data_IF_401739614404
#
_entry.id   IF_401739614404
#
_cell.length_a   1.000
_cell.length_b   1.000
_cell.length_c   1.000
_cell.angle_alpha   90.00
_cell.angle_beta   90.00
_cell.angle_gamma   90.00
#
_symmetry.space_group_name_H-M   'P 1'
#
loop_
_entity.id
_entity.type
_entity.pdbx_description
1 polymer ?
#
# COMPACT_ATOMS: atom_id res chain seq x y z
N UNK A 1 -18.52 -9.05 -20.98
CA UNK A 1 -19.49 -8.76 -19.98
C UNK A 1 -18.79 -8.05 -19.30
N UNK A 2 -18.38 -7.45 -18.36
CA UNK A 2 -17.35 -6.86 -17.89
C UNK A 2 -17.53 -7.88 -16.10
N UNK A 3 -16.33 -8.17 -15.73
CA UNK A 3 -16.54 -9.35 -14.33
C UNK A 3 -15.30 -8.86 -13.51
N UNK A 4 -15.79 -8.48 -12.61
CA UNK A 4 -14.65 -8.08 -11.45
C UNK A 4 -14.78 -9.06 -9.96
N UNK A 5 -13.65 -9.91 -9.73
CA UNK A 5 -13.83 -10.23 -8.65
C UNK A 5 -12.92 -9.60 -7.23
N UNK A 6 -13.30 -9.66 -6.29
CA UNK A 6 -12.47 -8.72 -5.48
C UNK A 6 -12.16 -10.14 -3.90
N UNK A 7 -11.09 -10.07 -4.01
CA UNK A 7 -10.48 -11.49 -2.85
C UNK A 7 -10.39 -10.34 -1.46
N UNK A 8 -10.53 -11.21 -0.47
CA UNK A 8 -10.05 -10.49 0.70
C UNK A 8 -10.15 -11.39 2.11
N UNK A 9 -8.81 -11.90 1.93
CA UNK A 9 -8.65 -12.86 3.55
C UNK A 9 -8.98 -12.28 4.91
N UNK A 10 -10.46 -12.86 5.19
CA UNK A 10 -10.52 -12.13 6.64
C UNK A 10 -9.22 -12.15 7.67
N UNK A 11 -9.32 -10.72 8.40
CA UNK A 11 -8.45 -10.88 9.54
C UNK A 11 -6.77 -10.77 9.09
N UNK A 12 -6.68 -10.57 7.87
CA UNK A 12 -4.83 -11.03 7.18
C UNK A 12 -4.07 -11.17 8.19
N UNK A 13 -3.86 -9.76 8.73
CA UNK A 13 -2.44 -9.81 9.55
C UNK A 13 -2.54 -10.81 10.86
N UNK A 14 -3.94 -10.63 11.81
CA UNK A 14 -4.06 -11.51 12.84
C UNK A 14 -3.75 -13.34 12.28
N UNK A 15 -4.53 -13.42 11.45
CA UNK A 15 -4.56 -14.70 10.85
C UNK A 15 -2.94 -15.45 10.27
N UNK A 16 -2.29 -14.27 9.70
CA UNK A 16 -0.71 -14.34 9.82
C UNK A 16 -0.10 -15.18 10.86
N UNK A 17 0.00 -14.26 11.78
CA UNK A 17 0.74 -14.02 13.19
C UNK A 17 -0.18 -15.80 13.64
N UNK A 18 -1.13 -15.73 13.72
CA UNK A 18 -1.64 -17.31 14.19
C UNK A 18 -1.08 -18.23 13.76
N UNK A 19 -1.09 -18.58 12.00
CA UNK A 19 0.12 -19.62 11.48
C UNK A 19 1.10 -19.89 12.23
N UNK A 20 2.39 -18.31 12.18
CA UNK A 20 3.33 -18.55 12.92
C UNK A 20 3.40 -19.14 14.17
N UNK A 21 2.69 -18.56 15.17
CA UNK A 21 2.10 -19.09 16.23
C UNK A 21 0.54 -19.74 16.66
N UNK A 22 1.13 -21.25 16.33
CA UNK A 22 -0.77 -21.56 16.68
C UNK A 22 -1.64 -21.00 18.17
N UNK A 23 -0.46 -21.33 19.50
CA UNK A 23 -1.21 -20.97 20.21
C UNK A 23 -1.78 -19.68 20.26
N UNK A 24 -1.43 -18.79 19.42
CA UNK A 24 -2.42 -17.17 19.14
C UNK A 24 -3.28 -17.97 18.98
N UNK A 25 -4.43 -18.48 17.92
CA UNK A 25 -5.08 -19.16 16.90
C UNK A 25 -6.71 -18.64 17.58
N UNK A 26 -6.75 -18.92 18.80
CA UNK A 26 -8.06 -19.25 19.90
C UNK A 26 -7.71 -18.00 20.63
N UNK A 27 -7.04 -17.13 20.63
CA UNK A 27 -6.95 -15.73 21.79
C UNK A 27 -7.44 -14.69 20.58
N UNK A 28 -8.18 -13.96 21.48
CA UNK A 28 -8.42 -12.11 20.97
C UNK A 28 -7.02 -11.54 20.93
N UNK A 29 -6.36 -11.26 19.77
CA UNK A 29 -5.76 -10.34 18.83
C UNK A 29 -5.58 -9.30 18.36
N UNK A 30 -4.80 -8.63 18.91
CA UNK A 30 -4.62 -7.06 18.32
C UNK A 30 -3.60 -6.98 17.56
N UNK A 31 -3.50 -6.31 16.39
CA UNK A 31 -2.16 -5.33 15.87
C UNK A 31 -2.09 -3.90 15.87
N UNK A 32 -1.25 -3.90 16.48
CA UNK A 32 -0.79 -2.11 17.02
C UNK A 32 0.69 -1.66 17.33
N UNK A 33 0.97 -0.69 16.74
CA UNK A 33 2.39 0.10 16.61
C UNK A 33 2.96 -0.30 18.23
N UNK A 34 3.92 -0.23 18.45
CA UNK A 34 4.79 -0.71 19.68
C UNK A 34 4.79 1.21 20.51
N UNK A 35 4.74 1.09 21.80
CA UNK A 35 4.83 1.83 22.52
C UNK A 35 4.43 3.34 22.59
N UNK A 36 2.81 3.33 22.04
CA UNK A 36 2.12 5.01 21.86
C UNK A 36 1.10 4.87 23.08
N UNK A 37 0.86 5.47 23.77
CA UNK A 37 -0.29 5.84 24.88
C UNK A 37 -1.59 5.72 23.99
N UNK A 38 -1.25 6.40 23.20
CA UNK A 38 -3.13 7.20 21.80
C UNK A 38 -2.63 5.92 20.70
N UNK A 39 -1.90 4.59 20.58
CA UNK A 39 -2.19 3.95 19.69
C UNK A 39 -3.33 3.14 19.47
N UNK A 40 -3.64 3.34 17.96
CA UNK A 40 -5.05 2.78 17.88
C UNK A 40 -4.65 1.20 17.11
N UNK A 41 -5.60 0.51 17.63
CA UNK A 41 -5.40 -1.13 16.81
C UNK A 41 -5.81 -0.68 15.29
N UNK A 42 -4.84 -1.55 14.65
CA UNK A 42 -4.53 -1.96 12.67
C UNK A 42 -5.37 -2.56 12.87
N UNK A 43 -5.57 -3.93 12.80
CA UNK A 43 -6.03 -4.90 12.99
C UNK A 43 -6.44 -5.71 13.99
N UNK A 44 -7.82 -6.90 13.90
CA UNK A 44 -8.23 -7.19 14.97
C UNK A 44 -8.42 -8.90 14.44
N UNK A 45 -8.27 -9.90 15.33
CA UNK A 45 -8.99 -11.08 15.34
C UNK A 45 -9.81 -11.33 15.32
N UNK A 46 -10.71 -12.08 14.85
CA UNK A 46 -12.41 -12.85 14.82
C UNK A 46 -12.60 -12.84 16.27
N UNK A 47 -12.14 -12.95 17.31
CA UNK A 47 -12.19 -13.31 18.80
C UNK A 47 -12.05 -12.00 19.24
N UNK A 48 -11.42 -11.20 18.91
CA UNK A 48 -11.40 -9.90 19.77
C UNK A 48 -12.39 -8.93 19.40
N UNK A 49 -13.13 -8.76 17.81
CA UNK A 49 -13.78 -8.82 17.59
C UNK A 49 -15.78 -8.82 18.05
N UNK A 50 -15.59 -10.24 18.23
CA UNK A 50 -16.61 -11.40 19.20
C UNK A 50 -16.50 -10.68 20.80
N UNK A 51 -15.59 -10.01 21.13
CA UNK A 51 -15.17 -9.01 22.35
C UNK A 51 -15.65 -7.87 22.65
N UNK A 52 -16.18 -7.00 21.39
CA UNK A 52 -16.85 -5.93 20.93
C UNK A 52 -15.56 -5.09 20.57
N UNK A 53 -14.31 -5.40 20.31
CA UNK A 53 -13.70 -4.75 20.19
C UNK A 53 -13.21 -4.01 18.12
N UNK A 54 -12.87 -2.93 18.09
CA UNK A 54 -12.99 -1.82 16.72
C UNK A 54 -12.15 -1.87 16.16
N UNK A 55 -11.20 -1.79 14.92
CA UNK A 55 -10.75 -1.38 14.45
C UNK A 55 -10.60 0.38 14.86
N UNK A 56 -9.43 1.07 14.91
CA UNK A 56 -9.16 2.25 14.97
C UNK A 56 -9.55 2.29 16.26
N UNK A 57 -9.86 1.69 17.35
CA UNK A 57 -9.82 1.95 19.02
C UNK A 57 -8.59 1.90 19.77
N UNK A 58 -8.38 3.13 20.48
CA UNK A 58 -7.14 3.27 21.54
C UNK A 58 -7.30 1.68 22.55
N UNK A 59 -5.86 1.41 22.16
CA UNK A 59 -5.47 -0.01 22.85
C UNK A 59 -5.90 0.14 24.52
N UNK A 60 -5.84 1.04 25.32
CA UNK A 60 -5.83 1.37 26.46
C UNK A 60 -7.57 0.49 26.64
N UNK A 61 -8.51 1.99 25.97
CA UNK A 61 -9.82 1.56 26.13
C UNK A 61 -10.34 -0.05 25.56
N UNK A 62 -9.50 -0.99 24.34
CA UNK A 62 -9.79 -2.39 24.03
C UNK A 62 -9.05 -2.82 25.38
N UNK A 63 -8.09 -3.09 25.97
CA UNK A 63 -7.52 -3.69 26.98
C UNK A 63 -8.73 -3.50 28.38
N UNK A 64 -9.53 -2.74 28.22
CA UNK A 64 -10.48 -2.42 29.45
C UNK A 64 -11.40 -3.33 29.16
N UNK A 65 -12.05 -3.20 27.88
CA UNK A 65 -13.10 -3.95 26.92
C UNK A 65 -12.77 -5.56 27.32
N UNK A 66 -11.47 -6.02 26.80
CA UNK A 66 -11.17 -7.27 26.55
C UNK A 66 -9.63 -7.53 27.58
N UNK A 67 -10.02 -8.01 28.55
CA UNK A 67 -8.10 -7.92 29.86
C UNK A 67 -7.15 -9.18 29.15
N UNK A 68 -7.89 -10.06 28.52
CA UNK A 68 -7.25 -11.19 27.85
C UNK A 68 -6.76 -11.09 26.30
N UNK A 69 -6.81 -9.25 25.92
CA UNK A 69 -6.10 -8.82 24.60
C UNK A 69 -4.67 -9.29 24.18
N UNK A 70 -3.90 -10.12 23.73
CA UNK A 70 -2.57 -9.98 23.11
C UNK A 70 -2.30 -8.55 22.11
N UNK A 71 -1.47 -7.62 22.54
CA UNK A 71 -1.22 -6.71 21.57
C UNK A 71 -0.11 -7.35 21.11
N UNK A 72 0.25 -7.51 19.12
CA UNK A 72 1.48 -7.73 18.98
C UNK A 72 1.93 -6.46 18.06
N UNK A 73 3.19 -6.17 17.99
CA UNK A 73 3.43 -5.22 16.83
C UNK A 73 3.36 -5.64 15.48
N UNK A 74 3.20 -4.60 14.26
CA UNK A 74 2.72 -5.01 12.96
C UNK A 74 4.17 -5.84 12.82
N UNK A 75 3.98 -6.65 12.03
CA UNK A 75 5.00 -7.50 11.11
C UNK A 75 5.03 -6.90 9.41
N UNK A 76 5.54 -6.48 8.90
CA UNK A 76 5.02 -5.92 7.26
C UNK A 76 6.23 -6.91 6.52
N UNK A 77 7.04 -7.19 6.99
CA UNK A 77 7.55 -8.39 6.00
C UNK A 77 7.02 -9.89 6.66
N UNK A 78 6.15 -10.27 7.03
CA UNK A 78 5.52 -11.40 7.30
C UNK A 78 4.38 -11.03 6.15
N UNK A 79 3.60 -9.77 6.25
CA UNK A 79 2.30 -9.70 5.63
C UNK A 79 2.72 -9.37 4.01
N UNK A 80 3.72 -8.86 3.90
CA UNK A 80 4.03 -8.48 2.26
C UNK A 80 4.54 -9.78 2.00
N UNK A 81 5.19 -11.08 2.45
CA UNK A 81 5.47 -12.20 1.69
C UNK A 81 4.56 -12.80 1.59
N UNK A 82 3.48 -13.11 2.41
CA UNK A 82 1.99 -13.67 1.99
C UNK A 82 1.16 -13.16 0.98
N UNK A 83 1.36 -11.73 1.23
CA UNK A 83 0.76 -11.27 0.02
C UNK A 83 0.77 -11.21 -1.17
N UNK A 84 2.42 -11.61 -1.53
CA UNK A 84 3.54 -11.42 -2.52
C UNK A 84 3.15 -13.44 -3.48
N UNK A 85 2.57 -14.50 -2.25
CA UNK A 85 2.55 -15.50 -2.55
C UNK A 85 0.50 -15.81 -2.90
N UNK A 86 0.08 -14.80 -2.40
CA UNK A 86 -1.30 -15.00 -2.50
C UNK A 86 -1.12 -14.57 -3.78
N UNK A 87 -0.76 -13.14 -4.54
CA UNK A 87 -0.76 -12.68 -5.60
C UNK A 87 -0.51 -13.99 -6.41
N UNK A 88 0.66 -14.30 -6.57
CA UNK A 88 1.43 -15.46 -7.81
C UNK A 88 0.38 -16.45 -8.13
N UNK A 89 -0.34 -16.92 -6.85
CA UNK A 89 -1.37 -17.69 -7.08
C UNK A 89 -2.97 -17.56 -7.97
N UNK A 90 -3.16 -16.00 -7.90
CA UNK A 90 -3.99 -15.26 -8.46
C UNK A 90 -3.72 -14.47 -10.02
N UNK A 91 -2.55 -14.47 -10.29
CA UNK A 91 -1.68 -14.55 -11.39
C UNK A 91 -2.05 -15.62 -12.50
N UNK A 92 -2.65 -17.07 -12.08
CA UNK A 92 -2.71 -17.67 -12.55
C UNK A 92 -4.40 -17.67 -13.58
N UNK A 93 -5.22 -17.26 -12.59
CA UNK A 93 -6.39 -17.02 -13.02
C UNK A 93 -7.12 -16.01 -13.19
N UNK A 94 -6.49 -14.61 -13.56
CA UNK A 94 -6.57 -13.83 -14.33
C UNK A 94 -5.83 -12.23 -15.03
N UNK A 95 -5.68 -12.53 -15.95
CA UNK A 95 -4.23 -11.46 -16.63
C UNK A 95 -4.36 -10.24 -16.62
N UNK A 96 -5.28 -9.28 -15.58
CA UNK A 96 -5.05 -8.35 -14.69
C UNK A 96 -5.25 -8.04 -13.61
N UNK A 97 -4.28 -7.94 -12.03
CA UNK A 97 -4.61 -7.70 -11.15
C UNK A 97 -3.83 -6.97 -10.26
N UNK A 98 -5.23 -6.02 -10.07
CA UNK A 98 -4.64 -4.47 -8.76
C UNK A 98 -4.87 -5.05 -7.27
N UNK A 99 -3.33 -4.89 -6.90
CA UNK A 99 -3.23 -5.23 -5.58
C UNK A 99 -3.68 -4.22 -4.65
N UNK A 100 -4.59 -4.42 -3.61
CA UNK A 100 -5.42 -3.51 -2.45
C UNK A 100 -4.53 -3.92 -1.31
N UNK A 101 -3.67 -3.30 -1.04
CA UNK A 101 -2.43 -3.34 0.74
C UNK A 101 -2.40 -4.43 0.79
N UNK A 102 -2.66 -4.78 2.16
CA UNK A 102 -1.79 -6.42 2.25
C UNK A 102 -2.89 -7.50 2.30
N UNK A 103 -2.69 -8.30 1.24
CA UNK A 103 -3.65 -9.50 1.05
C UNK A 103 -4.91 -9.18 0.23
N UNK A 104 -5.24 -8.46 -0.04
CA UNK A 104 -6.31 -8.16 -1.16
C UNK A 104 -6.02 -7.25 -2.85
N UNK A 105 -7.14 -8.24 -3.51
CA UNK A 105 -6.44 -7.75 -5.00
C UNK A 105 -8.02 -7.96 -5.41
N UNK A 106 -7.88 -6.85 -6.93
CA UNK A 106 -8.62 -6.93 -7.74
C UNK A 106 -8.41 -7.57 -8.68
N UNK A 107 -9.18 -8.59 -9.31
CA UNK A 107 -9.22 -9.36 -10.74
C UNK A 107 -10.19 -9.42 -11.78
N UNK A 108 -9.35 -8.71 -12.91
CA UNK A 108 -9.83 -8.73 -13.98
C UNK A 108 -10.62 -9.81 -14.95
N UNK A 109 -11.80 -10.66 -14.70
CA UNK A 109 -12.06 -12.07 -15.63
C UNK A 109 -12.93 -11.44 -16.81
N UNK A 110 -12.62 -10.36 -16.80
CA UNK A 110 -13.86 -9.56 -18.60
C UNK A 110 -12.75 -10.38 -19.61
N UNK A 111 -13.81 -10.90 -20.93
CA UNK A 111 -13.37 -11.69 -21.21
C UNK A 111 -13.01 -13.34 -21.55
N UNK A 112 -12.68 -13.51 -20.47
CA UNK A 112 -12.10 -14.72 -19.65
C UNK A 112 -12.71 -16.18 -19.64
N UNK A 113 -14.28 -16.33 -19.75
CA UNK A 113 -15.27 -16.97 -19.50
C UNK A 113 -14.98 -18.38 -20.36
N UNK A 114 -14.54 -18.39 -21.71
CA UNK A 114 -13.92 -19.30 -22.50
C UNK A 114 -13.06 -20.09 -22.09
N UNK A 115 -11.87 -19.43 -21.53
CA UNK A 115 -10.64 -20.17 -21.17
C UNK A 115 -10.38 -20.78 -19.53
N UNK A 116 -11.30 -20.02 -18.60
CA UNK A 116 -11.26 -20.17 -17.63
C UNK A 116 -13.02 -20.75 -16.68
N UNK A 117 -13.63 -20.48 -17.70
CA UNK A 117 -15.28 -20.64 -17.26
C UNK A 117 -16.18 -19.90 -16.81
N UNK A 118 -17.21 -20.01 -16.29
CA UNK A 118 -17.49 -18.97 -15.04
C UNK A 118 -17.16 -18.09 -13.96
N UNK A 119 -17.19 -16.50 -14.04
CA UNK A 119 -16.44 -16.52 -12.56
C UNK A 119 -16.77 -17.26 -11.39
N UNK A 120 -17.87 -17.27 -11.22
CA UNK A 120 -18.34 -18.51 -10.15
C UNK A 120 -17.01 -19.43 -9.48
N UNK A 121 -17.27 -20.34 -11.07
CA UNK A 121 -16.02 -21.91 -10.82
C UNK A 121 -14.57 -21.25 -10.55
N UNK A 122 -14.38 -19.98 -11.56
CA UNK A 122 -12.62 -19.49 -11.22
C UNK A 122 -12.83 -19.34 -9.50
N UNK A 123 -13.53 -18.39 -8.72
CA UNK A 123 -13.85 -17.96 -7.92
C UNK A 123 -13.77 -19.06 -6.69
N UNK A 124 -13.97 -20.09 -6.88
CA UNK A 124 -14.07 -21.65 -6.21
C UNK A 124 -13.00 -22.38 -6.51
N UNK A 125 -12.27 -22.32 -7.53
CA UNK A 125 -10.78 -22.82 -7.59
C UNK A 125 -9.67 -22.27 -6.78
N UNK A 126 -9.96 -21.13 -7.16
CA UNK A 126 -9.31 -19.43 -6.44
C UNK A 126 -8.98 -20.27 -4.81
N UNK A 127 -10.32 -20.26 -4.70
CA UNK A 127 -10.47 -20.24 -3.04
C UNK A 127 -10.15 -21.65 -2.42
N UNK A 128 -10.03 -22.30 -3.46
CA UNK A 128 -9.65 -24.09 -3.30
C UNK A 128 -8.29 -23.80 -3.30
N UNK A 129 -7.45 -23.39 -3.95
CA UNK A 129 -5.96 -23.11 -4.17
C UNK A 129 -5.25 -22.45 -3.05
N UNK A 130 -6.15 -21.02 -3.05
CA UNK A 130 -5.37 -20.47 -1.35
C UNK A 130 -5.28 -21.05 -0.34
N UNK A 131 -6.88 -21.99 0.19
CA UNK A 131 -6.63 -22.57 1.31
C UNK A 131 -5.68 -23.87 1.48
N UNK A 132 -5.57 -24.60 0.46
CA UNK A 132 -4.67 -25.89 0.30
C UNK A 132 -3.02 -25.13 0.26
N UNK A 133 -2.56 -24.42 -0.48
CA UNK A 133 -1.22 -23.63 -0.64
C UNK A 133 -0.69 -22.43 1.00
N UNK A 134 -1.96 -21.79 0.92
CA UNK A 134 -1.80 -20.70 1.86
C UNK A 134 -2.38 -21.36 3.40
N UNK A 135 -3.23 -22.12 3.68
CA UNK A 135 -3.81 -22.69 5.08
C UNK A 135 -4.44 -21.67 5.28
N UNK A 136 -5.20 -20.25 4.71
CA UNK A 136 -5.76 -19.58 5.19
C UNK A 136 -6.91 -19.40 4.36
N UNK A 137 -8.52 -18.87 4.97
CA UNK A 137 -9.62 -18.83 3.86
C UNK A 137 -9.43 -17.48 3.36
N UNK A 138 -10.26 -17.27 1.81
CA UNK A 138 -10.73 -16.06 1.34
C UNK A 138 -12.08 -15.80 1.47
N UNK A 139 -12.70 -14.90 1.07
CA UNK A 139 -13.78 -14.67 0.98
C UNK A 139 -13.74 -13.97 -0.89
N UNK A 140 -14.71 -14.00 -1.80
CA UNK A 140 -14.49 -13.41 -2.92
C UNK A 140 -15.85 -12.91 -3.01
N UNK A 141 -16.00 -11.91 -3.38
CA UNK A 141 -16.83 -11.00 -4.11
C UNK A 141 -16.82 -11.14 -5.51
N UNK A 142 -18.00 -11.20 -6.33
CA UNK A 142 -18.13 -11.03 -7.72
C UNK A 142 -19.35 -9.93 -8.17
N UNK A 143 -18.83 -8.72 -8.75
CA UNK A 143 -19.90 -8.29 -9.80
C UNK A 143 -19.04 -7.31 -11.44
N UNK A 144 -19.96 -6.57 -11.75
CA UNK A 144 -19.69 -6.22 -12.78
C UNK A 144 -18.63 -4.79 -12.75
N UNK A 145 -18.06 -4.21 -11.33
CA UNK A 145 -16.99 -3.11 -10.97
C UNK A 145 -16.34 -3.48 -9.37
N UNK A 146 -15.55 -2.65 -9.61
CA UNK A 146 -15.08 -2.94 -8.16
C UNK A 146 -15.66 -2.55 -6.60
N UNK A 147 -16.72 -1.58 -6.67
CA UNK A 147 -17.26 -0.85 -6.05
C UNK A 147 -18.09 -2.24 -5.16
N UNK A 148 -18.78 -2.52 -6.07
CA UNK A 148 -20.04 -3.81 -5.54
C UNK A 148 -19.31 -4.74 -5.24
N UNK A 149 -18.36 -5.18 -6.02
CA UNK A 149 -17.59 -6.45 -5.46
C UNK A 149 -16.46 -6.70 -4.23
N UNK A 150 -16.52 -5.32 -3.66
CA UNK A 150 -16.32 -5.07 -2.35
C UNK A 150 -17.29 -5.02 -1.53
N UNK A 151 -18.30 -4.35 -1.48
CA UNK A 151 -19.31 -3.79 -0.85
C UNK A 151 -19.91 -5.44 -1.03
N UNK A 152 -20.30 -6.43 -1.85
CA UNK A 152 -20.67 -7.82 -1.82
C UNK A 152 -20.09 -8.14 -0.12
N UNK A 153 -18.77 -8.14 -0.33
CA UNK A 153 -18.16 -8.81 1.38
C UNK A 153 -18.49 -8.56 2.42
N UNK A 154 -18.43 -6.96 2.17
CA UNK A 154 -18.71 -5.68 3.51
C UNK A 154 -20.33 -6.41 3.82
N UNK A 155 -21.52 -6.24 2.90
CA UNK A 155 -22.60 -6.30 3.58
C UNK A 155 -22.97 -8.20 4.28
N UNK A 156 -21.70 -9.01 3.65
CA UNK A 156 -22.00 -9.99 3.96
C UNK A 156 -21.39 -10.32 5.35
N UNK A 157 -20.59 -9.94 5.46
CA UNK A 157 -19.76 -9.89 7.31
C UNK A 157 -20.78 -9.37 7.88
N UNK A 158 -21.87 -8.22 7.78
CA UNK A 158 -22.53 -6.96 8.57
C UNK A 158 -24.17 -8.72 8.76
N UNK A 159 -24.51 -9.50 8.38
CA UNK A 159 -25.66 -10.41 8.12
C UNK A 159 -25.45 -11.23 9.50
N UNK A 160 -24.36 -11.29 10.02
CA UNK A 160 -23.75 -12.55 10.96
C UNK A 160 -24.54 -11.82 12.30
N UNK A 161 -25.29 -10.47 12.85
CA UNK A 161 -25.97 -9.99 13.52
C UNK A 161 -25.40 -8.70 14.05
N UNK A 162 -26.16 -8.34 15.28
CA UNK A 162 -25.73 -6.68 15.73
C UNK A 162 -24.57 -6.46 15.98
N UNK A 163 -23.54 -7.45 16.25
CA UNK A 163 -21.63 -7.48 16.53
C UNK A 163 -21.36 -7.24 15.15
N UNK A 164 -21.97 -7.57 13.69
CA UNK A 164 -21.25 -7.16 12.47
C UNK A 164 -20.28 -8.19 12.23
N UNK A 165 -20.04 -9.11 13.02
CA UNK A 165 -18.60 -10.23 12.69
C UNK A 165 -19.03 -11.75 13.14
N UNK A 166 -20.42 -11.86 12.72
CA UNK A 166 -20.60 -13.52 13.35
C UNK A 166 -20.16 -14.55 12.27
N UNK A 167 -19.14 -14.97 11.90
CA UNK A 167 -19.77 -16.60 11.12
C UNK A 167 -19.39 -16.64 10.09
N UNK A 168 -19.49 -15.54 9.25
CA UNK A 168 -18.78 -15.98 7.90
C UNK A 168 -17.99 -16.71 8.03
N UNK A 169 -17.38 -18.12 7.94
CA UNK A 169 -16.45 -18.87 7.73
C UNK A 169 -15.08 -18.09 7.12
N UNK A 170 -15.12 -16.70 7.00
CA UNK A 170 -13.99 -15.95 5.85
C UNK A 170 -14.10 -16.64 4.50
N UNK A 171 -14.63 -17.77 4.28
CA UNK A 171 -14.57 -18.46 3.25
C UNK A 171 -15.51 -18.54 2.56
N UNK A 172 -16.03 -17.68 1.98
CA UNK A 172 -17.56 -17.23 0.83
C UNK A 172 -17.44 -16.31 -0.45
N UNK A 173 -18.06 -17.50 -0.95
CA UNK A 173 -18.78 -16.71 -2.53
C UNK A 173 -20.11 -15.67 -2.87
N UNK A 174 -19.87 -14.36 -2.88
CA UNK A 174 -20.51 -13.79 -2.83
C UNK A 174 -20.92 -12.95 -4.56
N UNK A 175 -21.83 -13.44 -5.04
CA UNK A 175 -22.21 -12.44 -6.90
C UNK A 175 -23.18 -12.07 -6.56
N UNK A 176 -22.74 -10.78 -7.27
CA UNK A 176 -24.03 -9.79 -7.55
C UNK A 176 -24.15 -9.86 -9.11
N UNK A 177 -25.51 -10.04 -9.50
CA UNK A 177 -25.66 -9.84 -11.39
C UNK A 177 -25.39 -9.17 -11.82
N UNK A 178 -25.21 -8.98 -13.21
CA UNK A 178 -25.24 -8.00 -13.73
C UNK A 178 -26.35 -7.11 -13.75
N UNK A 179 -26.58 -5.89 -13.61
CA UNK A 179 -27.99 -5.20 -13.88
C UNK A 179 -28.43 -4.82 -12.27
N UNK A 180 -28.17 -5.70 -11.50
CA UNK A 180 -29.14 -6.03 -9.83
C UNK A 180 -28.28 -4.94 -8.97
N UNK A 181 -26.82 -4.29 -9.74
CA UNK A 181 -25.98 -3.53 -8.36
C UNK A 181 -26.66 -2.60 -7.35
N UNK A 182 -27.75 -1.77 -8.39
CA UNK A 182 -28.63 -0.64 -7.40
C UNK A 182 -29.21 -1.68 -6.41
N UNK A 183 -30.27 -2.78 -6.89
CA UNK A 183 -31.05 -3.66 -6.28
C UNK A 183 -30.20 -3.93 -5.02
N UNK A 184 -29.09 -4.52 -4.83
CA UNK A 184 -28.13 -5.15 -4.05
C UNK A 184 -27.53 -4.00 -3.12
N UNK A 185 -27.11 -2.74 -3.10
CA UNK A 185 -26.76 -1.93 -2.38
C UNK A 185 -27.90 -1.32 -1.91
N UNK A 186 -28.83 -0.85 -2.86
CA UNK A 186 -30.07 -0.02 -1.41
C UNK A 186 -30.65 -0.26 -0.17
N UNK A 187 -30.64 -1.66 -0.25
CA UNK A 187 -31.16 -2.18 1.51
C UNK A 187 -29.57 -2.61 2.33
N UNK A 188 -28.25 -1.68 1.83
CA UNK A 188 -27.18 -1.54 2.68
C UNK A 188 -26.82 -0.40 3.34
N UNK A 189 -26.25 -0.30 4.05
CA UNK A 189 -25.78 0.90 5.22
C UNK A 189 -24.95 1.30 5.10
N UNK A 190 -24.76 2.62 5.04
CA UNK A 190 -23.80 3.72 4.08
C UNK A 190 -22.26 3.10 4.57
N UNK A 191 -22.07 2.12 5.51
CA UNK A 191 -20.83 1.75 5.80
C UNK A 191 -19.99 0.76 5.13
N UNK A 192 -21.21 -0.34 4.47
CA UNK A 192 -20.90 -1.22 3.63
C UNK A 192 -19.98 -0.73 2.12
N UNK A 193 -20.25 0.38 1.95
CA UNK A 193 -19.85 1.33 0.59
C UNK A 193 -18.19 1.61 0.91
N UNK A 194 -17.37 1.27 -0.24
CA UNK A 194 -16.41 0.89 0.03
C UNK A 194 -15.78 2.48 -0.17
N UNK A 195 -14.63 3.00 0.35
CA UNK A 195 -13.95 4.33 -0.02
C UNK A 195 -15.39 5.67 0.23
N UNK A 196 -16.03 5.62 0.89
CA UNK A 196 -16.78 6.27 1.88
C UNK A 196 -16.26 6.98 2.65
N UNK A 197 -15.42 8.51 2.56
CA UNK A 197 -14.83 9.87 3.42
C UNK A 197 -15.79 9.71 4.71
N UNK A 198 -15.31 9.43 5.70
CA UNK A 198 -15.49 9.80 7.18
C UNK A 198 -16.06 10.93 7.44
N UNK A 199 -16.08 12.01 6.40
CA UNK A 199 -16.64 13.24 6.85
C UNK A 199 -17.74 12.91 5.87
N UNK A 200 -17.89 12.59 5.08
CA UNK A 200 -18.87 12.35 4.18
C UNK A 200 -19.71 11.58 5.08
N UNK A 201 -19.21 10.72 5.21
CA UNK A 201 -20.42 9.48 6.24
C UNK A 201 -21.45 10.62 7.21
N UNK A 202 -20.45 10.98 7.92
CA UNK A 202 -21.23 11.71 9.14
C UNK A 202 -21.96 12.80 8.85
N UNK A 203 -21.64 13.80 7.40
CA UNK A 203 -22.52 14.49 7.44
C UNK A 203 -24.01 14.17 6.50
N UNK A 204 -23.78 12.86 6.06
CA UNK A 204 -25.16 11.99 5.52
C UNK A 204 -25.93 11.32 6.95
N UNK A 205 -25.37 10.69 7.85
CA UNK A 205 -25.75 10.87 9.05
C UNK A 205 -26.92 11.70 9.62
N UNK A 206 -26.13 13.03 10.15
CA UNK A 206 -26.45 14.18 10.15
C UNK A 206 -27.59 14.35 9.35
N UNK A 207 -27.62 14.37 8.29
CA UNK A 207 -29.43 14.07 7.59
C UNK A 207 -29.92 13.07 7.23
N UNK A 208 -29.80 11.99 8.34
CA UNK A 208 -30.23 11.06 8.91
C UNK A 208 -30.68 10.01 7.24
N UNK A 209 -29.57 10.22 6.71
CA UNK A 209 -29.35 9.27 5.57
C UNK A 209 -28.42 7.67 5.93
N UNK A 210 -28.86 6.64 6.43
CA UNK A 210 -28.59 5.58 6.69
C UNK A 210 -27.96 4.33 5.99
N UNK A 211 -28.72 4.47 4.81
CA UNK A 211 -29.14 3.50 3.77
C UNK A 211 -28.52 4.09 2.61
N UNK A 212 -27.90 3.16 1.82
CA UNK A 212 -27.00 3.73 0.00
C UNK A 212 -28.43 3.87 -0.81
N UNK A 213 -29.53 3.03 -0.53
CA UNK A 213 -30.40 3.64 -1.26
C UNK A 213 -31.24 4.76 -1.55
N UNK A 214 -31.30 5.55 -0.41
CA UNK A 214 -31.87 6.79 0.24
C UNK A 214 -30.88 7.72 -0.19
N UNK A 215 -29.75 7.44 -0.15
CA UNK A 215 -28.53 8.22 -1.54
C UNK A 215 -28.94 8.65 -2.79
N UNK A 216 -29.38 7.05 -3.21
CA UNK A 216 -29.47 6.72 -4.75
C UNK A 216 -30.28 7.53 -4.99
N UNK A 217 -31.18 7.76 -4.75
CA UNK A 217 -32.57 8.56 -4.68
C UNK A 217 -32.77 10.19 -4.84
N UNK A 218 -31.53 10.66 -4.25
CA UNK A 218 -31.50 12.22 -4.09
C UNK A 218 -30.63 12.62 -5.47
N UNK A 219 -31.68 13.55 -5.68
CA UNK A 219 -31.00 14.59 -7.46
C UNK A 219 -29.39 14.69 -7.02
N UNK A 220 -28.90 14.48 -8.40
CA UNK A 220 -27.49 15.13 -8.35
C UNK A 220 -27.14 16.45 -7.96
N UNK A 221 -27.84 17.72 -8.12
CA UNK A 221 -28.25 18.60 -8.41
C UNK A 221 -27.74 19.67 -6.35
N UNK A 222 -28.89 18.29 -5.49
CA UNK A 222 -28.68 18.71 -4.27
C UNK A 222 -27.70 17.78 -3.62
N UNK A 223 -27.24 16.61 -4.02
CA UNK A 223 -26.07 16.15 -3.48
C UNK A 223 -24.88 17.04 -3.66
N UNK A 224 -24.83 17.70 -5.02
CA UNK A 224 -23.72 18.64 -5.10
C UNK A 224 -24.18 20.00 -4.68
N UNK A 225 -25.07 20.85 -4.11
CA UNK A 225 -25.27 21.62 -3.39
C UNK A 225 -24.48 21.59 -2.10
N UNK A 226 -24.92 20.25 -1.48
CA UNK A 226 -23.99 20.13 -0.18
C UNK A 226 -22.70 19.51 -0.26
N UNK A 227 -22.15 18.39 -1.11
CA UNK A 227 -20.84 17.90 -1.18
C UNK A 227 -20.53 18.51 -2.40
N UNK A 228 -20.96 19.19 -2.57
CA UNK A 228 -19.48 19.86 -3.64
C UNK A 228 -19.43 18.74 -5.11
N UNK A 229 -18.38 18.83 -5.78
CA UNK A 229 -17.59 18.08 -6.79
C UNK A 229 -17.57 16.71 -6.07
N UNK A 230 -17.84 16.28 -4.97
CA UNK A 230 -18.33 14.70 -4.75
C UNK A 230 -20.00 13.94 -4.52
N UNK A 231 -20.38 14.92 -4.75
CA UNK A 231 -22.31 14.52 -4.45
C UNK A 231 -22.09 13.71 -6.41
N UNK A 232 -21.66 14.10 -7.07
CA UNK A 232 -21.93 13.35 -8.53
C UNK A 232 -21.32 12.08 -8.21
N UNK A 233 -20.18 11.67 -7.62
CA UNK A 233 -19.75 10.45 -7.49
C UNK A 233 -20.31 9.61 -6.54
N UNK A 234 -20.82 10.43 -5.15
CA UNK A 234 -21.38 9.72 -4.22
C UNK A 234 -22.75 9.03 -4.72
N UNK A 235 -23.52 9.90 -5.84
CA UNK A 235 -24.78 9.29 -6.21
C UNK A 235 -24.43 8.42 -7.00
N UNK A 236 -23.20 8.46 -8.05
CA UNK A 236 -23.03 7.33 -9.20
C UNK A 236 -22.70 6.20 -8.56
N UNK A 237 -22.24 6.03 -6.95
CA UNK A 237 -21.44 4.92 -6.21
C UNK A 237 -22.72 4.47 -5.06
N UNK A 238 -23.57 4.73 -5.00
CA UNK A 238 -25.01 4.93 -4.65
C UNK A 238 -25.98 3.66 -5.12
N UNK A 239 -25.78 4.30 -7.00
CA UNK A 239 -26.58 3.52 -7.96
C UNK A 239 -25.55 2.11 -8.33
N UNK A 240 -24.36 2.18 -7.38
CA UNK A 240 -23.66 0.64 -8.19
C UNK A 240 -22.85 1.20 -9.72
N UNK A 241 -22.09 2.52 -9.45
CA UNK A 241 -21.67 2.72 -10.67
C UNK A 241 -20.14 3.49 -10.37
N UNK A 242 -19.31 2.16 -10.77
CA UNK A 242 -17.81 2.60 -10.73
C UNK A 242 -17.17 2.37 -11.93
N UNK A 243 -17.00 3.43 -13.19
CA UNK A 243 -16.25 3.01 -13.84
C UNK A 243 -14.41 2.75 -14.47
N UNK A 244 -14.89 2.69 -13.09
CA UNK A 244 -12.98 2.63 -12.77
C UNK A 244 -12.37 0.96 -13.35
N UNK A 245 -11.30 0.86 -13.85
CA UNK A 245 -10.28 -0.59 -14.69
C UNK A 245 -10.03 -1.21 -13.35
N UNK A 246 -9.80 -2.19 -13.48
CA UNK A 246 -8.80 -3.08 -12.75
C UNK A 246 -7.52 -2.96 -13.33
N UNK A 247 -6.57 -1.99 -12.58
CA UNK A 247 -5.01 -1.81 -13.45
C UNK A 247 -4.14 -2.73 -12.76
N UNK A 248 -3.04 -3.22 -13.44
CA UNK A 248 -2.06 -3.99 -12.64
C UNK A 248 -1.19 -2.80 -12.25
N UNK A 249 -0.29 -3.69 -11.22
CA UNK A 249 0.72 -2.23 -10.43
C UNK A 249 1.71 -1.79 -11.61
N UNK A 250 1.79 -1.96 -13.18
CA UNK A 250 2.46 -1.10 -14.28
C UNK A 250 1.76 -0.54 -14.62
N UNK A 251 -0.04 -0.23 -14.12
CA UNK A 251 -0.84 0.79 -14.83
C UNK A 251 -1.01 1.70 -13.62
N UNK A 252 -0.66 1.79 -12.59
CA UNK A 252 -1.22 2.30 -11.50
C UNK A 252 -0.58 3.95 -12.23
N UNK A 253 -1.31 5.16 -12.35
CA UNK A 253 -1.11 6.29 -12.44
C UNK A 253 -0.66 7.13 -11.64
N UNK A 254 -0.56 6.57 -10.32
CA UNK A 254 -0.24 7.20 -9.01
C UNK A 254 0.34 6.25 -8.30
N UNK A 255 1.66 7.17 -7.21
CA UNK A 255 2.12 6.59 -6.09
C UNK A 255 1.49 7.28 -4.89
N UNK A 256 1.35 7.08 -4.29
CA UNK A 256 0.67 6.91 -2.20
C UNK A 256 2.14 6.25 -1.79
N UNK A 257 2.19 6.80 -0.33
CA UNK A 257 2.87 6.25 0.86
C UNK A 257 2.43 6.81 1.93
N UNK A 258 1.92 6.58 3.05
CA UNK A 258 1.49 7.51 4.33
C UNK A 258 2.46 6.72 5.22
N UNK A 259 2.33 7.77 6.58
CA UNK A 259 3.40 7.99 7.59
C UNK A 259 2.60 8.22 8.70
N UNK A 260 2.12 7.49 9.67
CA UNK A 260 1.50 7.90 10.79
C UNK A 260 2.32 8.51 12.13
N UNK A 261 2.08 9.25 12.85
CA UNK A 261 3.21 9.64 13.85
C UNK A 261 3.12 9.10 14.89
N UNK A 262 4.34 8.99 15.59
CA UNK A 262 4.17 7.86 16.80
C UNK A 262 3.41 9.09 18.01
N UNK A 263 3.61 10.38 18.01
CA UNK A 263 2.90 11.37 18.83
C UNK A 263 2.74 12.36 17.33
N UNK A 264 1.29 13.32 18.24
CA UNK A 264 1.33 14.40 17.40
C UNK A 264 2.29 15.50 17.23
N UNK A 265 2.82 16.24 16.09
CA UNK A 265 3.75 17.30 16.51
C UNK A 265 3.45 18.41 15.13
N UNK A 266 4.22 19.47 15.54
CA UNK A 266 4.73 20.33 14.35
C UNK A 266 5.99 20.27 14.64
N UNK A 267 6.56 19.93 15.39
CA UNK A 267 8.48 19.87 15.29
C UNK A 267 8.91 19.68 13.66
N UNK A 268 9.67 20.68 13.17
CA UNK A 268 9.80 20.38 11.65
C UNK A 268 11.32 19.29 11.66
N UNK A 269 12.14 19.71 12.69
CA UNK A 269 13.05 18.30 12.60
C UNK A 269 12.55 17.04 13.18
N UNK A 270 11.22 17.05 13.29
CA UNK A 270 10.48 15.31 12.91
C UNK A 270 9.57 15.13 11.98
N UNK A 271 9.04 16.54 11.26
CA UNK A 271 8.52 15.90 9.99
C UNK A 271 9.04 16.02 8.97
N UNK A 272 10.12 16.71 8.84
CA UNK A 272 11.20 16.87 7.89
C UNK A 272 12.23 15.74 7.46
N UNK A 273 12.46 14.82 8.07
CA UNK A 273 13.29 13.74 8.21
C UNK A 273 12.10 12.42 7.36
N UNK A 274 11.05 12.63 8.23
CA UNK A 274 9.79 11.64 7.93
C UNK A 274 9.18 12.00 6.10
N UNK A 275 9.54 12.94 5.77
CA UNK A 275 9.30 13.49 4.42
C UNK A 275 9.81 13.08 3.52
N UNK A 276 11.13 13.02 3.92
CA UNK A 276 12.60 12.82 3.21
C UNK A 276 12.29 11.53 3.12
N UNK A 277 12.00 10.12 4.04
CA UNK A 277 11.80 8.99 3.71
C UNK A 277 10.77 8.82 2.62
N UNK A 278 9.57 9.26 3.03
CA UNK A 278 8.73 8.62 1.99
C UNK A 278 9.18 9.54 0.32
N UNK A 279 10.18 10.65 0.80
CA UNK A 279 10.00 11.19 -1.05
C UNK A 279 11.71 10.34 -1.35
N UNK A 280 12.00 9.54 -0.68
CA UNK A 280 12.91 8.23 -1.14
C UNK A 280 12.28 7.20 -1.59
N UNK A 281 11.03 6.56 -0.71
CA UNK A 281 10.17 5.23 -0.81
C UNK A 281 9.55 5.68 -2.44
N UNK A 282 9.21 7.05 -2.65
CA UNK A 282 8.49 7.25 -3.82
C UNK A 282 9.85 7.33 -5.02
N UNK A 283 10.72 8.27 -5.08
CA UNK A 283 11.45 8.41 -6.39
C UNK A 283 12.31 6.93 -6.45
N UNK A 284 12.52 6.14 -5.36
CA UNK A 284 13.02 4.49 -6.03
C UNK A 284 11.81 3.96 -6.80
N UNK A 285 10.12 3.94 -6.20
CA UNK A 285 9.63 3.40 -7.19
C UNK A 285 8.82 4.36 -8.96
N UNK A 286 9.47 5.46 -8.46
CA UNK A 286 9.16 5.94 -10.03
C UNK A 286 10.28 5.78 -10.76
N UNK A 287 12.09 5.43 -10.17
CA UNK A 287 12.75 5.10 -11.39
C UNK A 287 13.04 3.81 -11.41
N UNK A 288 12.36 2.68 -10.30
CA UNK A 288 12.51 1.36 -10.91
C UNK A 288 11.24 1.01 -12.47
N UNK A 289 10.36 2.16 -12.24
CA UNK A 289 9.29 1.65 -13.52
C UNK A 289 9.88 2.73 -14.51
N UNK A 290 11.07 3.42 -14.46
CA UNK A 290 11.75 4.39 -15.69
C UNK A 290 10.06 5.39 -16.08
N UNK A 291 9.56 5.95 -14.74
CA UNK A 291 8.82 6.75 -14.88
C UNK A 291 8.90 8.46 -14.05
N UNK A 292 8.42 9.31 -14.34
CA UNK A 292 8.55 11.01 -14.03
C UNK A 292 7.50 11.13 -13.56
N UNK A 293 7.18 12.12 -12.22
CA UNK A 293 6.10 13.13 -12.02
C UNK A 293 6.35 14.35 -11.95
N UNK A 294 4.79 14.71 -12.99
CA UNK A 294 4.35 16.21 -12.91
C UNK A 294 3.89 16.51 -12.04
N UNK A 295 3.37 16.24 -10.43
CA UNK A 295 2.79 16.65 -9.19
C UNK A 295 2.88 15.95 -7.89
N UNK A 296 3.56 16.71 -7.04
CA UNK A 296 3.13 16.15 -5.92
C UNK A 296 1.88 16.55 -5.52
N UNK A 297 1.45 15.42 -4.50
CA UNK A 297 0.59 16.32 -3.59
C UNK A 297 0.89 15.31 -1.77
N UNK A 298 0.52 16.71 -1.12
CA UNK A 298 0.93 16.09 0.18
C UNK A 298 -0.43 15.98 1.10
N UNK A 299 -1.28 15.26 1.35
CA UNK A 299 -2.32 14.85 2.52
C UNK A 299 -1.56 14.84 3.92
N UNK A 300 -1.43 15.67 4.80
CA UNK A 300 -1.74 15.78 6.21
C UNK A 300 -3.05 15.90 7.48
N UNK A 301 -2.83 14.97 8.02
CA UNK A 301 -4.26 14.88 8.93
C UNK A 301 -3.78 15.69 10.40
N UNK A 302 -4.52 16.45 11.22
CA UNK A 302 -3.96 17.51 12.00
C UNK A 302 -4.91 16.11 13.29
N UNK A 303 -4.31 16.60 14.51
CA UNK A 303 -5.10 15.71 15.34
C UNK A 303 -6.21 15.81 16.12
N UNK A 304 -7.15 17.13 15.43
CA UNK A 304 -8.71 17.10 15.11
C UNK A 304 -9.26 16.32 14.25
N UNK A 305 -8.26 15.46 13.77
CA UNK A 305 -9.03 14.56 12.48
C UNK A 305 -9.18 15.09 11.20
N UNK A 306 -8.67 16.55 10.97
CA UNK A 306 -8.84 17.53 10.31
C UNK A 306 -7.91 17.03 9.02
N UNK A 307 -8.16 16.70 7.27
CA UNK A 307 -7.45 16.32 6.57
C UNK A 307 -6.96 17.86 5.78
N UNK A 308 -5.80 18.62 5.28
CA UNK A 308 -5.83 19.39 4.35
C UNK A 308 -4.61 18.91 3.56
N UNK A 309 -4.79 18.92 1.98
CA UNK A 309 -4.55 19.03 1.06
C UNK A 309 -3.32 19.67 0.26
N UNK A 310 -1.91 19.78 -0.21
CA UNK A 310 -1.57 20.76 -0.84
C UNK A 310 -1.13 19.87 -2.20
N UNK A 311 -1.22 20.40 -3.24
CA UNK A 311 -0.12 19.92 -4.61
C UNK A 311 0.61 21.38 -4.63
N UNK A 312 1.62 20.56 -5.38
CA UNK A 312 2.83 21.40 -5.71
C UNK A 312 3.06 21.07 -7.07
N UNK A 313 3.09 21.51 -8.31
CA UNK A 313 4.31 20.98 -9.53
C UNK A 313 5.36 20.50 -9.66
N UNK A 314 6.04 19.32 -9.83
CA UNK A 314 7.05 19.10 -10.52
C UNK A 314 7.92 19.09 -12.12
N UNK A 315 8.99 19.82 -12.36
CA UNK A 315 8.95 19.52 -13.53
C UNK A 315 9.78 17.96 -13.99
N UNK A 316 9.18 17.03 -14.10
CA UNK A 316 9.46 15.68 -14.57
C UNK A 316 10.46 15.29 -13.65
N UNK A 317 10.13 15.78 -12.14
CA UNK A 317 11.61 15.05 -11.22
C UNK A 317 10.84 13.74 -11.04
N UNK A 318 12.62 13.15 -10.85
CA UNK A 318 13.06 12.00 -10.77
C UNK A 318 14.24 12.16 -9.86
N UNK A 319 14.46 12.73 -8.73
CA UNK A 319 15.67 12.58 -8.15
C UNK A 319 14.69 13.17 -6.41
N UNK A 320 15.72 12.45 -5.85
CA UNK A 320 14.80 12.05 -4.20
C UNK A 320 15.12 13.64 -3.66
N UNK A 321 16.00 14.16 -4.23
CA UNK A 321 15.95 15.42 -3.48
C UNK A 321 15.35 16.80 -4.16
N UNK A 322 14.62 16.56 -5.37
CA UNK A 322 13.67 17.48 -6.30
C UNK A 322 12.24 16.90 -5.64
N UNK A 323 12.00 15.74 -4.97
CA UNK A 323 10.98 15.41 -4.18
C UNK A 323 10.42 15.64 -2.93
N UNK A 324 12.14 15.25 -2.08
CA UNK A 324 11.65 16.11 -0.63
C UNK A 324 11.33 17.64 -0.57
N UNK A 325 12.48 18.35 -1.91
CA UNK A 325 12.30 20.03 -1.33
C UNK A 325 10.72 20.14 -2.07
N UNK A 326 10.00 19.47 -2.82
CA UNK A 326 8.90 19.83 -3.16
C UNK A 326 7.53 19.50 -2.05
N UNK A 327 7.88 18.54 -1.45
CA UNK A 327 7.33 17.35 -0.37
C UNK A 327 7.58 18.80 0.92
N UNK A 328 8.64 19.56 1.03
CA UNK A 328 8.82 20.62 1.76
C UNK A 328 8.15 21.48 1.83
N UNK A 329 7.89 22.01 0.19
CA UNK A 329 6.99 23.19 0.33
C UNK A 329 5.78 22.94 -0.02
N UNK A 330 5.19 21.74 0.25
CA UNK A 330 3.79 21.77 0.27
C UNK A 330 3.90 21.22 1.82
N UNK A 331 4.71 20.95 3.05
CA UNK A 331 4.19 20.91 4.05
C UNK A 331 4.30 22.35 4.71
N UNK A 332 5.12 23.01 4.46
CA UNK A 332 5.08 24.72 4.84
C UNK A 332 3.65 25.43 3.86
N UNK A 333 2.96 25.08 2.93
CA UNK A 333 1.56 25.52 2.39
C UNK A 333 0.76 24.82 2.95
N UNK A 334 0.69 23.62 4.13
CA UNK A 334 0.01 23.22 4.51
C UNK A 334 -0.35 23.74 6.20
N UNK A 335 0.78 24.03 6.92
CA UNK A 335 0.86 24.17 8.36
C UNK A 335 0.58 25.39 8.46
N UNK A 336 -1.00 26.02 8.53
CA UNK A 336 -1.76 26.68 8.31
C UNK A 336 -2.59 27.26 10.07
N UNK A 337 -3.04 25.60 10.39
CA UNK A 337 -3.23 25.87 11.95
C UNK A 337 -2.49 25.61 12.98
N UNK A 338 -2.22 26.31 13.94
CA UNK A 338 -2.09 26.03 15.55
C UNK A 338 -1.69 24.74 15.86
N UNK A 339 -2.08 23.57 14.56
CA UNK A 339 -2.49 22.31 15.53
C UNK A 339 -1.67 21.11 15.33
N UNK A 340 -1.43 20.18 15.92
CA UNK A 340 -0.38 19.11 15.60
C UNK A 340 -0.82 18.28 14.40
N UNK A 341 0.35 17.75 13.74
CA UNK A 341 -0.04 16.75 12.82
C UNK A 341 0.22 15.37 13.40
N UNK A 342 -0.90 14.81 12.89
CA UNK A 342 -0.95 13.19 13.37
C UNK A 342 -0.54 12.15 12.00
N UNK A 343 -0.50 12.56 11.21
CA UNK A 343 -0.35 11.50 9.82
C UNK A 343 -0.24 12.78 8.68
N UNK A 344 1.43 12.40 8.09
CA UNK A 344 1.47 12.71 6.50
C UNK A 344 1.27 11.45 5.37
N UNK A 345 0.79 11.67 3.95
CA UNK A 345 0.80 11.21 3.07
C UNK A 345 1.66 12.26 1.94
N UNK A 346 2.06 11.48 1.06
CA UNK A 346 2.74 12.02 -0.13
C UNK A 346 2.13 10.91 -1.46
N UNK A 347 1.43 11.59 -2.45
CA UNK A 347 1.36 10.75 -3.58
C UNK A 347 1.51 11.93 -4.66
N UNK A 348 2.41 11.10 -5.49
CA UNK A 348 2.58 11.30 -7.15
C UNK A 348 1.79 11.18 -8.04
N UNK A 349 1.60 11.76 -8.83
CA UNK A 349 0.63 12.19 -9.88
C UNK A 349 0.61 12.53 -11.09
N UNK A 350 0.37 12.31 -12.14
CA UNK A 350 0.82 13.12 -14.24
C UNK A 350 1.80 12.22 -13.93
N UNK A 351 2.38 10.53 -14.04
CA UNK A 351 3.14 10.17 -14.04
C UNK A 351 3.58 9.94 -15.85
N UNK A 352 4.60 10.14 -16.51
CA UNK A 352 4.75 10.07 -17.96
C UNK A 352 6.52 9.33 -17.57
N UNK A 353 6.29 8.57 -18.86
CA UNK A 353 7.30 7.65 -19.12
C UNK A 353 8.30 8.54 -19.65
N UNK A 354 9.90 7.88 -18.49
CA UNK A 354 10.78 8.71 -18.98
C UNK A 354 11.28 8.46 -20.72
N UNK A 355 11.35 9.37 -21.51
CA UNK A 355 11.81 9.03 -22.88
C UNK A 355 13.16 9.62 -23.00
N UNK A 356 14.22 8.58 -22.72
CA UNK A 356 15.74 9.14 -22.83
C UNK A 356 15.84 9.12 -24.49
N UNK A 357 16.18 10.17 -24.95
CA UNK A 357 16.58 10.43 -26.34
C UNK A 357 17.78 10.69 -26.32
N UNK A 358 18.18 8.92 -27.34
CA UNK A 358 19.75 8.32 -27.27
C UNK A 358 20.10 9.58 -28.31
N UNK A 359 21.38 10.03 -28.18
CA UNK A 359 22.12 10.68 -29.30
C UNK A 359 22.41 9.79 -30.40
N UNK A 360 22.01 9.91 -31.92
CA UNK A 360 22.16 9.14 -32.89
C UNK A 360 23.47 8.55 -32.97
N UNK A 361 24.42 9.50 -32.56
CA UNK A 361 26.18 8.84 -32.86
C UNK A 361 26.50 8.30 -31.73
N UNK A 362 26.34 8.97 -30.32
CA UNK A 362 27.17 8.54 -29.46
C UNK A 362 26.25 7.63 -28.40
N UNK A 363 25.21 7.27 -28.39
CA UNK A 363 24.36 6.88 -27.40
C UNK A 363 23.91 7.15 -26.26
N UNK A 364 24.60 8.37 -25.91
CA UNK A 364 24.21 9.34 -25.05
C UNK A 364 22.52 10.18 -24.67
N UNK A 365 22.34 10.29 -23.70
CA UNK A 365 20.92 11.29 -23.91
C UNK A 365 20.89 12.34 -23.81
N UNK A 366 20.74 12.95 -25.00
CA UNK A 366 21.00 14.58 -25.24
C UNK A 366 19.97 15.25 -24.47
N UNK A 367 19.97 16.09 -23.93
CA UNK A 367 19.15 16.91 -23.54
C UNK A 367 18.82 17.64 -24.26
N UNK A 368 17.52 18.17 -24.72
CA UNK A 368 17.24 18.91 -26.13
C UNK A 368 17.24 20.44 -25.09
N UNK A 369 18.32 21.51 -26.12
CA UNK A 369 18.30 22.75 -25.80
C UNK A 369 16.67 23.36 -26.78
N UNK A 370 15.92 24.32 -26.32
CA UNK A 370 15.10 24.85 -27.19
C UNK A 370 15.95 26.12 -27.80
N UNK A 371 15.93 25.81 -28.96
CA UNK A 371 16.03 27.09 -30.19
C UNK A 371 15.32 28.15 -29.97
N UNK A 372 16.33 29.12 -29.20
CA UNK A 372 16.21 30.25 -29.28
C UNK A 372 17.58 31.23 -29.61
N UNK A 373 17.20 31.32 -30.52
CA UNK A 373 18.67 32.30 -31.39
C UNK A 373 18.61 33.71 -30.67
N UNK A 374 19.22 33.81 -29.43
CA UNK A 374 19.83 35.17 -29.20
C UNK A 374 21.13 34.76 -28.50
N UNK A 375 22.03 35.77 -29.00
CA UNK A 375 22.93 35.77 -28.23
C UNK A 375 23.53 35.97 -27.12
N UNK A 376 23.81 34.67 -25.92
CA UNK A 376 23.83 34.80 -24.58
C UNK A 376 25.08 35.23 -24.25
N UNK A 377 24.81 36.16 -23.41
CA UNK A 377 25.93 36.42 -22.62
C UNK A 377 27.07 35.40 -21.91
N UNK A 378 28.23 35.43 -22.02
CA UNK A 378 29.28 34.36 -21.65
C UNK A 378 28.99 34.20 -19.87
N UNK A 379 28.23 34.95 -19.07
CA UNK A 379 28.14 34.68 -17.78
C UNK A 379 26.47 33.40 -17.37
N UNK A 380 25.79 33.72 -18.80
CA UNK A 380 24.62 32.22 -18.49
C UNK A 380 25.64 30.97 -18.98
N UNK A 381 26.13 30.91 -19.61
CA UNK A 381 26.43 29.78 -20.29
C UNK A 381 27.18 28.65 -19.10
N UNK A 382 28.24 29.75 -18.32
CA UNK A 382 29.38 28.50 -17.20
C UNK A 382 27.73 28.27 -15.92
N UNK A 383 26.76 29.36 -15.53
CA UNK A 383 25.99 28.67 -14.47
C UNK A 383 25.02 27.87 -15.48
N UNK A 384 24.44 27.71 -16.31
CA UNK A 384 23.73 26.53 -16.80
C UNK A 384 24.47 24.91 -16.95
N UNK A 385 26.37 25.51 -17.59
CA UNK A 385 26.96 24.32 -17.83
C UNK A 385 27.32 23.42 -16.25
N UNK A 386 27.45 24.40 -15.12
CA UNK A 386 27.57 23.94 -14.01
C UNK A 386 26.00 23.34 -13.04
N UNK A 387 25.18 24.11 -13.42
CA UNK A 387 24.22 23.08 -13.20
C UNK A 387 23.68 21.59 -13.49
N UNK A 388 24.02 21.38 -15.26
CA UNK A 388 24.10 20.42 -15.46
C UNK A 388 25.00 19.27 -14.75
N UNK A 389 26.30 19.71 -15.05
CA UNK A 389 27.09 19.07 -14.33
C UNK A 389 26.95 18.36 -12.90
N UNK A 390 26.66 19.34 -12.03
CA UNK A 390 25.65 19.18 -10.57
C UNK A 390 24.43 18.06 -11.03
N UNK A 391 23.39 17.81 -11.77
CA UNK A 391 22.49 17.31 -12.10
C UNK A 391 23.02 15.46 -12.54
N UNK A 392 24.36 15.75 -13.43
CA UNK A 392 24.69 14.45 -14.15
C UNK A 392 25.26 14.03 -12.64
N UNK A 393 26.12 14.47 -11.38
CA UNK A 393 26.51 13.81 -10.47
C UNK A 393 25.42 13.56 -9.53
N UNK A 394 24.29 14.14 -9.07
CA UNK A 394 23.61 14.05 -8.16
C UNK A 394 22.50 12.77 -8.80
N UNK A 395 22.37 12.71 -10.35
CA UNK A 395 22.05 11.40 -10.99
C UNK A 395 22.88 10.01 -10.57
N UNK A 396 23.67 10.03 -10.68
CA UNK A 396 25.21 8.82 -10.85
C UNK A 396 24.88 8.43 -9.38
N UNK A 397 24.88 9.81 -8.53
CA UNK A 397 24.96 9.41 -6.84
C UNK A 397 23.61 8.52 -6.47
N UNK A 398 22.61 9.05 -7.31
CA UNK A 398 21.19 8.32 -6.93
C UNK A 398 21.23 7.36 -7.40
N UNK A 399 21.33 7.11 -8.20
CA UNK A 399 21.97 5.08 -8.79
C UNK A 399 22.39 4.06 -8.22
N UNK A 400 23.72 4.78 -7.67
CA UNK A 400 24.77 3.94 -6.64
C UNK A 400 23.81 3.71 -5.43
N UNK A 401 23.20 4.89 -4.78
CA UNK A 401 22.09 4.47 -3.27
C UNK A 401 21.43 3.39 -3.64
N UNK A 402 20.63 3.23 -4.87
CA UNK A 402 19.68 2.41 -5.32
C UNK A 402 20.07 1.06 -5.93
N UNK A 403 21.41 1.32 -6.02
CA UNK A 403 21.71 -0.24 -5.99
C UNK A 403 22.01 -0.81 -4.91
N UNK A 404 22.72 -0.36 -4.15
CA UNK A 404 22.69 -0.43 -2.42
C UNK A 404 21.92 -0.84 -1.88
N UNK A 405 20.67 -0.25 -1.85
CA UNK A 405 19.42 -0.62 -1.82
C UNK A 405 18.97 -1.73 -2.27
N UNK A 406 18.95 -1.81 -3.33
CA UNK A 406 18.55 -3.18 -3.97
C UNK A 406 19.41 -4.61 -3.22
N UNK A 407 20.71 -4.36 -3.13
CA UNK A 407 21.44 -5.32 -3.12
C UNK A 407 21.41 -5.73 -1.19
N UNK A 408 21.37 -4.99 -0.29
CA UNK A 408 21.33 -4.74 0.93
C UNK A 408 20.59 -4.31 1.44
N UNK A 409 19.45 -3.64 0.83
CA UNK A 409 17.82 -3.50 1.63
C UNK A 409 17.91 -2.03 1.80
N UNK A 410 16.83 -1.26 2.13
CA UNK A 410 16.99 0.21 2.46
C UNK A 410 17.46 0.53 3.82
N UNK A 411 17.61 0.31 4.28
CA UNK A 411 17.90 0.57 5.14
C UNK A 411 19.92 0.33 5.62
N UNK A 412 20.77 0.11 4.93
CA UNK A 412 22.16 -0.31 4.46
C UNK A 412 23.07 0.78 4.64
N UNK A 413 22.17 2.13 3.67
CA UNK A 413 22.34 3.31 3.60
C UNK A 413 21.05 4.25 3.87
N UNK A 414 21.69 5.05 5.07
CA UNK A 414 20.13 5.87 6.13
C UNK A 414 21.32 7.36 5.86
N UNK A 415 20.89 8.68 5.10
CA UNK A 415 21.41 10.02 4.86
C UNK A 415 21.23 10.49 5.99
N UNK A 416 22.04 11.63 6.73
CA UNK A 416 22.67 11.51 8.06
C UNK A 416 21.06 12.10 8.96
N UNK A 417 20.36 12.80 8.63
CA UNK A 417 19.19 13.66 9.04
C UNK A 417 17.95 12.19 9.78
N UNK A 418 17.96 10.82 9.61
CA UNK A 418 17.09 9.96 10.11
C UNK A 418 17.61 9.26 11.29
N UNK A 419 18.76 9.84 11.56
CA UNK A 419 19.67 9.43 12.79
C UNK A 419 19.60 9.38 14.40
N UNK A 420 19.49 11.12 14.23
CA UNK A 420 18.90 11.49 15.22
C UNK A 420 17.54 11.07 16.26
N UNK A 421 16.66 10.24 15.61
CA UNK A 421 15.72 9.43 16.57
C UNK A 421 16.04 8.11 16.91
N UNK A 422 17.13 7.74 17.07
CA UNK A 422 17.69 6.47 17.89
C UNK A 422 17.87 6.77 19.33
N UNK A 423 15.97 7.36 19.87
CA UNK A 423 16.39 7.17 21.32
C UNK A 423 15.85 5.90 21.73
N UNK A 424 16.49 4.77 21.88
CA UNK A 424 16.22 3.39 22.51
C UNK A 424 17.34 3.09 22.95
N UNK A 425 17.52 2.74 24.58
CA UNK A 425 18.46 2.12 25.27
C UNK A 425 19.51 1.11 24.63
N UNK A 426 20.96 2.17 24.76
CA UNK A 426 22.32 1.34 24.12
C UNK A 426 22.57 0.07 24.65
N UNK A 427 22.04 -1.29 23.79
CA UNK A 427 22.99 -2.06 23.83
C UNK A 427 24.34 -2.10 23.31
N UNK A 428 24.93 -1.88 24.53
CA UNK A 428 26.67 -1.84 24.44
C UNK A 428 26.79 -3.50 24.04
N UNK A 429 27.59 -3.61 22.61
CA UNK A 429 28.15 -4.57 22.31
C UNK A 429 29.44 -4.28 21.18
N UNK A 430 30.35 -4.63 21.47
CA UNK A 430 31.58 -3.87 20.56
C UNK A 430 31.91 -4.61 19.34
N UNK A 431 31.29 -3.77 18.32
CA UNK A 431 31.76 -4.21 17.39
C UNK A 431 33.10 -2.79 16.57
N UNK A 432 34.11 -3.17 16.83
CA UNK A 432 34.73 -2.49 15.92
C UNK A 432 35.17 -3.02 14.95
N UNK A 433 34.85 -1.54 13.88
CA UNK A 433 34.84 -2.19 12.32
C UNK A 433 35.86 -1.26 12.35
N UNK A 434 37.17 -1.73 11.52
CA UNK A 434 38.28 -0.86 10.99
C UNK A 434 37.80 -0.02 10.42
N UNK A 435 38.50 1.11 10.28
CA UNK A 435 38.25 2.11 8.98
C UNK A 435 38.74 2.08 7.66
N UNK A 436 37.89 1.55 6.37
CA UNK A 436 38.78 1.82 5.05
C UNK A 436 39.32 2.86 4.87
N UNK A 437 40.54 2.39 4.62
CA UNK A 437 41.54 3.28 4.18
C UNK A 437 41.35 3.26 2.33
N UNK A 438 40.84 4.03 1.66
CA UNK A 438 40.93 4.04 0.30
C UNK A 438 42.38 4.33 -0.12
N UNK A 439 43.51 3.25 -0.16
CA UNK A 439 44.70 3.67 -0.81
C UNK A 439 43.99 2.90 -2.49
N UNK A 440 44.77 3.96 -3.68
CA UNK A 440 44.46 3.93 -5.01
C UNK A 440 45.77 3.09 -5.47
N UNK A 441 44.67 1.66 -6.01
CA UNK A 441 45.25 1.42 -7.04
C UNK A 441 46.48 -0.29 -7.18
N UNK A 442 45.70 -1.29 -6.86
CA UNK A 442 46.41 -2.50 -7.87
C UNK A 442 45.46 -3.84 -7.75
N UNK A 443 44.63 -3.97 -8.67
CA UNK A 443 44.27 -5.59 -8.96
C UNK A 443 45.58 -6.53 -9.25
N UNK A 444 44.56 -7.19 -7.86
CA UNK A 444 45.57 -8.65 -7.62
C UNK A 444 44.06 -9.60 -7.82
N UNK A 445 44.59 -10.40 -8.56
CA UNK A 445 44.15 -11.73 -8.46
C UNK A 445 44.55 -12.71 -7.86
N UNK A 446 44.03 -13.20 -6.81
CA UNK A 446 43.87 -14.56 -5.96
C UNK A 446 43.11 -15.94 -6.65
N UNK A 447 43.71 -16.53 -6.86
CA UNK A 447 43.25 -17.81 -6.91
C UNK A 447 43.06 -18.57 -5.54
N UNK A 448 41.73 -18.83 -5.82
CA UNK A 448 41.07 -19.98 -4.36
C UNK A 448 41.90 -21.44 -4.39
N UNK A 449 42.67 -21.59 -3.53
CA UNK A 449 42.76 -23.09 -3.40
C UNK A 449 41.48 -23.41 -1.79
N UNK A 450 41.25 -24.73 -2.08
CA UNK A 450 40.55 -25.45 -1.40
C UNK A 450 40.45 -26.59 -0.34
N UNK A 451 40.58 -25.97 0.55
CA UNK A 451 40.14 -27.30 1.79
C UNK A 451 39.60 -27.06 2.70
N UNK A 452 38.20 -27.88 3.31
CA UNK A 452 37.83 -28.33 4.19
C UNK A 452 36.96 -27.53 5.58
N UNK A 453 35.72 -27.85 5.80
CA UNK A 453 35.73 -28.28 6.95
C UNK A 453 33.65 -28.87 6.66
N UNK A 454 33.79 -29.80 6.48
CA UNK A 454 32.49 -30.51 6.57
C UNK A 454 31.78 -30.20 8.07
N UNK A 455 30.77 -29.23 7.76
CA UNK A 455 29.77 -29.67 9.16
C UNK A 455 28.06 -29.91 8.39
N UNK A 456 27.86 -31.29 8.64
CA UNK A 456 26.79 -32.26 8.59
C UNK A 456 25.47 -31.73 8.95
N UNK A 457 24.23 -31.16 8.22
CA UNK A 457 23.06 -31.38 8.50
C UNK A 457 22.63 -32.71 8.41
N UNK A 458 21.11 -32.82 9.07
CA UNK A 458 20.62 -34.14 9.13
C UNK A 458 19.39 -34.16 8.02
N UNK A 459 19.69 -35.19 7.31
CA UNK A 459 18.33 -35.37 6.35
C UNK A 459 17.18 -35.75 6.78
N UNK A 460 16.56 -35.03 6.37
CA UNK A 460 14.92 -35.64 6.71
C UNK A 460 14.44 -36.44 5.85
N UNK A 461 14.06 -37.46 5.92
CA UNK A 461 13.62 -38.38 4.94
C UNK A 461 12.30 -38.49 4.37
N UNK A 462 12.35 -38.65 3.07
CA UNK A 462 10.39 -38.69 2.35
C UNK A 462 10.03 -40.05 2.50
N UNK A 463 8.86 -40.35 2.74
CA UNK A 463 8.47 -41.92 2.92
C UNK A 463 8.12 -42.15 1.98
N UNK A 464 8.77 -43.12 0.85
CA UNK A 464 8.38 -44.12 -0.25
C UNK A 464 7.23 -44.86 -0.62
N UNK A 465 6.77 -44.19 -1.75
CA UNK A 465 5.48 -44.55 -2.28
C UNK A 465 5.28 -46.42 -1.97
N UNK A 466 4.26 -46.63 -1.57
CA UNK A 466 3.68 -47.81 -1.52
C UNK A 466 2.15 -48.21 -2.37
N UNK A 467 2.73 -48.85 -3.54
CA UNK A 467 1.95 -49.22 -4.16
C UNK A 467 0.80 -50.20 -3.83
N UNK A 468 -0.69 -50.03 -4.03
CA UNK A 468 -1.77 -50.71 -3.90
C UNK A 468 -1.92 -51.77 -4.99
N UNK A 469 -1.67 -52.74 -4.43
CA UNK A 469 -2.44 -54.07 -5.60
C UNK A 469 -4.06 -54.13 -5.51
N UNK A 470 -4.65 -54.61 -6.51
CA UNK A 470 -5.82 -55.23 -6.98
C UNK A 470 -6.37 -56.34 -6.20
N UNK A 471 -7.58 -56.36 -5.11
CA UNK A 471 -8.12 -57.54 -5.40
C UNK A 471 -9.90 -57.13 -5.05
N UNK A 472 -10.38 -57.89 -6.07
CA UNK A 472 -12.22 -58.21 -5.91
C UNK A 472 -12.79 -56.75 -5.44
#
# INVERSE_FOLDING_TARGET
MRSVLFVDPPAFCTTLEGLVAPALRTRPLAIAPPAADRAAILALSAEARRAGLTQGMPIRTAQRLCPDLIVLPPNPKLYARASRALHEILRVFAPTIEPKGYGHAFLDLSGTSRLFGPPQDVAARIRREVSARLQFPISVGIAMNKLVSQAAIRADRRIGGPDGWTQGSGNELLYVPAGNEREFLAPQPLDVMPELDPGIRNRLEDYQLEMIGEVAVISESALCAVFGRHGRMLRARARGIDPRPVLSPEQQSEFHVAHALTSDTNDLDILHPILRLLSEHLGCRLRRRNLTAGRLLLEASYADYTTISRAVPLSAALLDVELWEAARRALTLANTKRLAFRSLALTLDQLVEQEAQLDLWDGTPVQRYGDSDEPASESYDQASEKLNERKGYDSALQHAVDCIHSRYGAKALLRGTPLSHRSGPAHQGPTTVPPLRCTQGKLYRRTADPHQTTTTLPKVALPSSTRCASAS
#
